data_IF_845608267254
#
_entry.id   IF_845608267254
#
_cell.length_a   1.000
_cell.length_b   1.000
_cell.length_c   1.000
_cell.angle_alpha   90.00
_cell.angle_beta   90.00
_cell.angle_gamma   90.00
#
_symmetry.space_group_name_H-M   'P 1'
#
loop_
_entity.id
_entity.type
_entity.pdbx_description
1 polymer ?
#
# COMPACT_ATOMS: atom_id res chain seq x y z
N UNK A 1 51.26 7.62 39.50
CA UNK A 1 50.39 6.86 39.83
C UNK A 1 48.64 7.14 38.53
N UNK A 2 48.57 7.81 38.06
CA UNK A 2 47.19 8.20 36.92
C UNK A 2 47.68 7.21 35.76
N UNK A 3 48.18 6.28 35.30
CA UNK A 3 48.22 5.10 34.26
C UNK A 3 47.41 3.98 34.69
N UNK A 4 47.51 3.32 35.98
CA UNK A 4 46.37 2.30 36.83
C UNK A 4 45.51 2.52 36.26
N UNK A 5 44.86 3.96 36.51
CA UNK A 5 43.29 4.30 36.66
C UNK A 5 42.44 3.99 35.08
N UNK A 6 43.63 4.58 34.12
CA UNK A 6 42.46 4.34 32.45
C UNK A 6 42.59 2.89 31.93
N UNK A 7 43.71 2.14 32.87
CA UNK A 7 43.52 0.73 32.26
C UNK A 7 41.98 -0.35 33.22
N UNK A 8 42.09 0.25 33.96
CA UNK A 8 41.17 -0.21 34.86
C UNK A 8 39.51 0.41 34.11
N UNK A 9 39.53 1.64 34.09
CA UNK A 9 38.16 2.24 33.35
C UNK A 9 37.80 1.56 31.52
N UNK A 10 39.20 1.53 31.31
CA UNK A 10 38.86 0.73 29.57
C UNK A 10 38.06 -0.89 29.62
N UNK A 11 38.75 -1.53 31.03
CA UNK A 11 38.62 -3.10 31.27
C UNK A 11 36.87 -3.44 31.83
N UNK A 12 36.23 -2.49 32.77
CA UNK A 12 35.20 -1.48 33.45
C UNK A 12 33.94 -1.39 31.89
N UNK A 13 34.45 -0.54 30.97
CA UNK A 13 33.70 -0.51 30.14
C UNK A 13 34.30 -1.65 28.89
N UNK A 14 34.56 -2.24 28.76
CA UNK A 14 34.50 -3.47 27.84
C UNK A 14 33.59 -4.21 28.56
N UNK A 15 33.93 -4.80 29.65
CA UNK A 15 33.22 -5.42 30.48
C UNK A 15 31.66 -5.04 30.66
N UNK A 16 31.74 -4.08 30.84
CA UNK A 16 29.60 -3.29 30.52
C UNK A 16 29.67 -3.65 29.14
N UNK A 17 29.80 -3.41 28.25
CA UNK A 17 29.51 -3.34 27.07
C UNK A 17 29.25 -4.82 26.40
N UNK A 18 30.02 -5.82 26.97
CA UNK A 18 30.16 -7.26 26.88
C UNK A 18 28.76 -7.86 27.38
N UNK A 19 28.47 -7.15 28.81
CA UNK A 19 27.48 -7.45 29.75
C UNK A 19 26.23 -7.20 29.02
N UNK A 20 26.10 -5.74 28.72
CA UNK A 20 25.01 -5.06 27.90
C UNK A 20 24.44 -5.88 26.67
N UNK A 21 25.77 -6.73 26.14
CA UNK A 21 25.73 -6.62 24.63
C UNK A 21 25.24 -8.79 24.70
N UNK A 22 25.48 -9.46 26.15
CA UNK A 22 24.78 -10.40 26.13
C UNK A 22 23.63 -10.69 26.76
N UNK A 23 23.52 -9.38 27.77
CA UNK A 23 22.00 -9.47 27.78
C UNK A 23 20.98 -9.11 26.98
N UNK A 24 21.50 -8.58 25.88
CA UNK A 24 20.75 -8.29 24.84
C UNK A 24 20.08 -9.33 23.93
N UNK A 25 21.40 -10.25 24.13
CA UNK A 25 21.07 -11.21 23.05
C UNK A 25 20.54 -12.33 23.98
N UNK A 26 20.57 -12.75 25.17
CA UNK A 26 19.65 -13.49 26.08
C UNK A 26 18.16 -12.80 26.16
N UNK A 27 18.07 -11.68 26.31
CA UNK A 27 16.40 -11.11 26.21
C UNK A 27 15.92 -11.21 24.95
N UNK A 28 16.77 -11.25 23.32
CA UNK A 28 16.28 -11.89 22.32
C UNK A 28 16.23 -13.28 22.13
N UNK A 29 16.92 -13.52 22.51
CA UNK A 29 16.47 -15.45 22.21
C UNK A 29 15.76 -15.69 23.38
N UNK A 30 15.61 -15.51 24.56
CA UNK A 30 14.56 -15.61 25.61
C UNK A 30 13.18 -15.38 24.70
N UNK A 31 12.99 -14.00 24.14
CA UNK A 31 12.09 -13.86 23.65
C UNK A 31 11.58 -14.10 22.10
N UNK A 32 12.79 -14.83 21.50
CA UNK A 32 12.51 -15.95 20.49
C UNK A 32 12.08 -17.72 20.66
N UNK A 33 12.67 -17.92 21.61
CA UNK A 33 12.43 -19.30 22.75
C UNK A 33 10.99 -19.25 23.68
N UNK A 34 10.90 -18.08 23.88
CA UNK A 34 9.24 -17.74 24.36
C UNK A 34 8.14 -18.80 23.88
N UNK A 35 7.60 -20.08 24.13
CA UNK A 35 6.82 -20.69 23.25
C UNK A 35 5.47 -19.27 23.01
N UNK A 36 4.72 -19.07 22.09
CA UNK A 36 3.66 -18.86 21.58
C UNK A 36 2.56 -19.39 22.08
N UNK A 37 2.50 -18.18 23.57
CA UNK A 37 1.12 -18.47 24.12
C UNK A 37 -0.01 -17.98 23.04
N UNK A 38 -0.12 -19.11 21.86
CA UNK A 38 -1.74 -19.10 21.52
C UNK A 38 -2.77 -19.28 22.40
N UNK A 39 -3.08 -17.80 22.94
CA UNK A 39 -4.38 -17.69 23.73
C UNK A 39 -5.05 -18.11 21.99
N UNK A 40 -5.81 -19.23 22.22
CA UNK A 40 -6.98 -19.25 21.67
C UNK A 40 -8.49 -18.48 21.89
N UNK A 41 -8.32 -17.47 21.75
CA UNK A 41 -9.55 -16.91 21.94
C UNK A 41 -10.31 -17.67 20.96
N UNK A 42 -11.76 -17.09 22.17
CA UNK A 42 -12.71 -18.11 20.97
C UNK A 42 -12.77 -17.46 19.94
N UNK A 43 -13.20 -17.74 18.47
CA UNK A 43 -13.45 -17.54 17.36
C UNK A 43 -15.15 -16.92 17.19
N UNK A 44 -15.26 -15.52 17.79
CA UNK A 44 -16.41 -14.92 17.68
C UNK A 44 -16.33 -13.95 16.30
N UNK A 45 -17.58 -14.44 15.69
CA UNK A 45 -17.83 -13.84 13.99
C UNK A 45 -17.92 -12.77 14.22
N UNK A 46 -17.37 -11.94 13.44
CA UNK A 46 -17.20 -10.42 12.92
C UNK A 46 -18.89 -10.82 12.74
N UNK A 47 -19.48 -9.41 13.18
CA UNK A 47 -20.75 -8.82 13.11
C UNK A 47 -21.15 -9.00 11.43
N UNK A 48 -22.27 -9.06 11.00
CA UNK A 48 -22.86 -8.87 9.60
C UNK A 48 -22.43 -7.52 9.37
N UNK A 49 -22.65 -6.47 10.26
CA UNK A 49 -22.61 -4.89 9.99
C UNK A 49 -21.68 -3.90 10.87
N UNK A 50 -20.66 -3.52 10.56
CA UNK A 50 -19.76 -2.80 12.08
C UNK A 50 -20.96 -1.58 12.49
N UNK A 51 -22.07 -1.55 12.18
CA UNK A 51 -22.94 -0.47 12.23
C UNK A 51 -23.99 -0.59 13.42
N UNK A 52 -24.41 -0.21 14.95
CA UNK A 52 -25.39 0.77 14.85
C UNK A 52 -25.58 1.79 14.24
N UNK A 53 -26.98 1.69 13.29
CA UNK A 53 -27.15 2.63 12.22
C UNK A 53 -27.88 3.46 13.07
N UNK A 54 -27.58 5.15 12.90
CA UNK A 54 -28.21 6.13 13.30
C UNK A 54 -28.91 6.17 12.89
N UNK A 55 -30.47 6.01 13.68
CA UNK A 55 -32.17 6.15 13.13
C UNK A 55 -32.04 7.07 11.27
N UNK A 56 -32.66 6.70 10.50
CA UNK A 56 -32.46 7.48 9.27
C UNK A 56 -33.67 8.48 10.14
N UNK A 57 -33.18 10.12 9.61
CA UNK A 57 -34.21 11.07 9.74
C UNK A 57 -35.24 10.56 8.57
N UNK A 58 -36.39 10.59 9.37
CA UNK A 58 -37.91 10.21 9.02
C UNK A 58 -37.41 10.86 7.70
N UNK A 59 -37.56 9.45 6.35
CA UNK A 59 -38.48 9.77 5.08
C UNK A 59 -39.64 9.00 5.91
N UNK A 60 -40.33 9.93 5.57
CA UNK A 60 -42.18 9.65 6.07
C UNK A 60 -42.81 8.71 4.41
N UNK A 61 -42.97 6.86 5.23
CA UNK A 61 -43.25 6.58 4.43
C UNK A 61 -44.79 7.60 4.12
N UNK A 62 -44.92 7.91 2.98
CA UNK A 62 -46.23 8.22 1.94
C UNK A 62 -47.10 6.98 1.02
N UNK A 63 -47.07 5.79 1.51
CA UNK A 63 -48.32 5.04 0.29
C UNK A 63 -48.68 5.25 -0.32
N UNK A 64 -48.34 5.52 -1.56
CA UNK A 64 -49.98 5.53 -2.52
C UNK A 64 -49.29 4.62 -3.91
N UNK A 65 -50.18 3.85 -4.18
CA UNK A 65 -50.36 2.87 -5.76
C UNK A 65 -50.82 3.63 -6.90
N UNK A 66 -49.84 3.54 -7.78
CA UNK A 66 -50.06 3.58 -9.07
C UNK A 66 -49.38 2.80 -10.00
N UNK A 67 -49.13 2.79 -11.26
CA UNK A 67 -48.47 1.73 -12.33
C UNK A 67 -48.22 2.93 -12.91
N UNK A 68 -46.39 2.58 -13.66
CA UNK A 68 -45.82 2.58 -15.04
C UNK A 68 -44.34 2.70 -14.64
N UNK A 69 -44.01 2.07 -15.91
CA UNK A 69 -42.86 2.60 -16.55
C UNK A 69 -41.39 1.26 -16.21
N UNK A 70 -40.80 0.43 -16.87
CA UNK A 70 -39.62 0.15 -16.25
C UNK A 70 -38.58 0.85 -17.05
N UNK A 71 -37.14 1.36 -16.19
CA UNK A 71 -36.00 1.24 -16.04
C UNK A 71 -35.53 1.13 -14.96
N UNK A 72 -33.83 0.68 -15.04
CA UNK A 72 -33.40 0.39 -14.05
C UNK A 72 -32.69 1.45 -13.16
N UNK A 73 -33.22 2.42 -12.96
CA UNK A 73 -32.21 3.35 -11.86
C UNK A 73 -32.33 2.71 -10.42
N UNK A 74 -31.85 1.62 -10.57
CA UNK A 74 -31.25 0.95 -9.48
C UNK A 74 -30.66 1.75 -8.48
N UNK A 75 -31.20 2.27 -7.33
CA UNK A 75 -30.51 3.15 -6.07
C UNK A 75 -29.17 2.19 -5.79
N UNK A 76 -28.16 2.27 -6.15
CA UNK A 76 -27.13 1.85 -5.63
C UNK A 76 -26.33 2.05 -4.62
N UNK A 77 -26.26 1.33 -3.64
CA UNK A 77 -25.74 1.68 -2.28
C UNK A 77 -24.16 2.09 -1.73
N UNK A 78 -23.75 3.02 -1.21
CA UNK A 78 -22.29 3.23 -1.10
C UNK A 78 -22.05 2.31 -0.37
N UNK A 79 -20.56 1.38 -1.00
CA UNK A 79 -20.31 0.67 -0.17
C UNK A 79 -19.16 1.28 1.12
N UNK A 80 -19.06 0.68 1.83
CA UNK A 80 -18.08 1.27 3.10
C UNK A 80 -17.62 0.57 3.87
N UNK A 81 -17.52 -1.03 3.74
CA UNK A 81 -16.65 -1.96 4.41
C UNK A 81 -15.41 -2.51 3.14
N UNK A 82 -14.66 -2.14 3.14
CA UNK A 82 -13.40 -2.45 2.45
C UNK A 82 -11.66 -2.89 2.86
N UNK A 83 -11.69 -4.19 1.92
CA UNK A 83 -10.20 -4.13 1.76
C UNK A 83 -9.49 -3.73 0.81
N UNK A 84 -8.79 -3.01 0.50
CA UNK A 84 -7.87 -2.51 0.02
C UNK A 84 -6.65 -3.20 0.07
N UNK A 85 -6.44 -4.29 -0.50
CA UNK A 85 -5.08 -5.24 -0.74
C UNK A 85 -3.58 -4.17 -1.28
N UNK A 86 -3.08 -3.32 -0.33
CA UNK A 86 -2.12 -2.32 -1.07
C UNK A 86 -0.70 -3.56 -1.24
N UNK A 87 -0.53 -3.03 -2.27
CA UNK A 87 0.35 -4.19 -3.56
C UNK A 87 1.82 -2.81 -3.16
N UNK A 88 3.00 -3.16 -3.63
CA UNK A 88 4.25 -2.65 -3.33
C UNK A 88 4.30 -2.00 -4.53
N UNK A 89 4.61 -0.65 -4.79
CA UNK A 89 4.99 0.25 -5.74
C UNK A 89 4.03 0.06 -7.31
N UNK A 90 2.98 0.16 -6.99
CA UNK A 90 2.03 0.08 -7.66
C UNK A 90 0.88 1.08 -7.53
N UNK A 91 1.38 2.47 -7.59
CA UNK A 91 1.03 4.08 -6.87
C UNK A 91 -0.37 3.68 -6.24
N UNK A 92 -0.21 2.70 -5.28
CA UNK A 92 -1.08 2.57 -3.92
C UNK A 92 -1.07 3.47 -3.33
N UNK A 93 -0.07 4.25 -2.49
CA UNK A 93 -0.42 5.29 -1.77
C UNK A 93 -1.78 6.62 -2.36
N UNK A 94 -1.78 6.53 -3.56
CA UNK A 94 -3.24 7.52 -4.00
C UNK A 94 -4.44 7.10 -3.67
N UNK A 95 -4.58 5.42 -3.93
CA UNK A 95 -5.23 4.90 -3.57
C UNK A 95 -5.51 4.94 -2.05
N UNK A 96 -4.49 4.71 -0.95
CA UNK A 96 -5.04 4.99 0.20
C UNK A 96 -4.92 6.13 0.59
N UNK A 97 -4.34 7.50 -0.15
CA UNK A 97 -5.03 8.61 -0.02
C UNK A 97 -6.82 9.11 -0.22
N UNK A 98 -6.96 7.96 -1.19
CA UNK A 98 -8.26 8.60 -1.25
C UNK A 98 -9.64 7.82 -0.40
N UNK A 99 -8.90 6.64 0.01
CA UNK A 99 -9.75 5.85 1.06
C UNK A 99 -9.92 6.18 2.45
N UNK A 100 -8.48 7.30 2.39
CA UNK A 100 -8.42 7.47 4.07
C UNK A 100 -9.51 8.74 4.09
N UNK A 101 -9.81 9.75 3.13
CA UNK A 101 -10.31 10.67 2.75
C UNK A 101 -11.82 10.27 2.47
N UNK A 102 -12.11 9.32 2.14
CA UNK A 102 -13.68 8.58 2.11
C UNK A 102 -13.89 7.82 3.58
N UNK A 103 -13.16 7.35 4.01
CA UNK A 103 -13.41 6.91 5.60
C UNK A 103 -13.58 8.28 6.55
N UNK A 104 -12.92 9.21 6.37
CA UNK A 104 -13.50 9.96 7.01
C UNK A 104 -14.45 11.18 7.09
N UNK A 105 -14.50 11.02 5.69
CA UNK A 105 -16.04 11.60 5.49
C UNK A 105 -17.02 10.64 5.97
N UNK A 106 -17.08 9.11 5.87
CA UNK A 106 -18.52 8.62 6.16
C UNK A 106 -17.70 7.88 7.67
N UNK A 107 -17.19 8.76 8.41
CA UNK A 107 -16.78 8.55 9.83
C UNK A 107 -16.48 6.86 10.52
N UNK A 108 -15.96 6.15 8.62
CA UNK A 108 -15.38 4.99 8.95
C UNK A 108 -14.15 4.20 10.25
N UNK A 109 -14.51 3.21 10.52
CA UNK A 109 -13.18 2.82 11.60
C UNK A 109 -12.69 1.83 10.57
N UNK A 110 -11.60 2.36 10.57
CA UNK A 110 -10.41 2.07 10.09
C UNK A 110 -9.55 1.09 10.91
N UNK A 111 -9.20 -0.34 10.53
CA UNK A 111 -8.12 -1.58 11.09
C UNK A 111 -6.96 -1.16 10.79
N UNK A 112 -6.25 -0.27 11.91
CA UNK A 112 -4.79 -0.08 11.53
C UNK A 112 -3.80 -0.68 12.07
N UNK A 113 -2.58 -0.43 12.01
CA UNK A 113 -1.73 -1.42 12.83
C UNK A 113 -1.19 -0.84 13.83
N UNK A 114 -0.51 -1.15 15.14
CA UNK A 114 -0.73 -0.39 16.40
C UNK A 114 1.13 -0.15 16.52
N UNK A 115 2.16 -0.17 15.54
CA UNK A 115 3.16 0.38 15.91
C UNK A 115 4.44 0.56 14.60
N UNK A 116 3.17 0.17 13.24
CA UNK A 116 4.34 0.37 12.06
C UNK A 116 3.43 1.33 10.97
N UNK A 117 3.63 1.67 9.59
CA UNK A 117 2.85 1.46 8.61
C UNK A 117 2.26 0.86 7.95
N UNK A 118 2.67 -0.79 8.35
CA UNK A 118 2.50 -2.12 8.03
C UNK A 118 1.77 -2.76 9.25
N UNK A 119 1.43 -4.22 8.44
CA UNK A 119 1.05 -5.20 9.58
C UNK A 119 2.27 -6.24 9.81
N UNK A 120 3.54 -5.74 10.38
CA UNK A 120 4.31 -6.50 10.42
C UNK A 120 5.19 -7.41 9.29
N UNK A 121 5.01 -6.63 8.02
CA UNK A 121 5.69 -7.41 6.88
C UNK A 121 7.07 -7.47 6.62
N UNK A 122 7.47 -8.83 6.41
CA UNK A 122 6.79 -9.73 5.32
C UNK A 122 6.06 -11.06 5.91
N UNK A 123 6.27 -11.12 7.59
CA UNK A 123 5.01 -11.95 8.08
C UNK A 123 3.64 -12.01 7.09
N UNK A 124 3.08 -13.47 7.26
CA UNK A 124 1.35 -13.10 6.78
C UNK A 124 0.80 -12.63 8.34
N UNK A 125 0.23 -12.00 7.67
CA UNK A 125 -1.02 -10.93 8.25
C UNK A 125 -2.13 -12.17 8.99
N UNK A 126 -2.03 -11.16 10.91
CA UNK A 126 -2.74 -12.13 11.18
C UNK A 126 -3.47 -10.98 12.95
N UNK A 127 -4.73 -11.21 12.92
CA UNK A 127 -5.38 -9.80 12.88
C UNK A 127 -5.43 -9.10 14.34
N UNK A 128 -4.42 -9.98 15.26
CA UNK A 128 -3.67 -9.29 16.42
C UNK A 128 -2.88 -8.36 16.22
N UNK A 129 -2.40 -8.13 15.00
CA UNK A 129 -1.59 -7.02 14.86
C UNK A 129 -2.30 -5.64 14.24
N UNK A 130 -3.50 -5.66 14.19
CA UNK A 130 -4.90 -4.65 14.20
C UNK A 130 -4.79 -3.79 15.56
N UNK A 131 -4.56 -2.44 15.40
CA UNK A 131 -4.68 -1.77 16.81
C UNK A 131 -6.10 -1.92 17.05
N UNK A 132 -6.45 -1.78 18.66
CA UNK A 132 -7.35 -1.82 19.49
C UNK A 132 -8.34 -3.42 18.78
N UNK A 133 -7.77 -4.02 18.21
CA UNK A 133 -8.53 -5.60 17.76
C UNK A 133 -9.13 -6.23 19.08
N UNK A 134 -10.12 -6.96 19.26
CA UNK A 134 -10.92 -7.58 20.27
C UNK A 134 -11.59 -8.55 19.74
N UNK A 135 -12.10 -9.86 20.39
CA UNK A 135 -12.93 -10.20 19.58
C UNK A 135 -14.49 -9.74 19.46
N UNK A 136 -15.16 -9.53 18.54
CA UNK A 136 -16.52 -9.17 18.18
C UNK A 136 -16.52 -7.55 17.51
N UNK A 137 -15.13 -6.81 17.54
CA UNK A 137 -14.61 -5.61 16.99
C UNK A 137 -15.06 -5.47 15.59
N UNK A 138 -15.69 -5.21 15.10
CA UNK A 138 -15.97 -5.02 13.15
C UNK A 138 -14.54 -3.64 13.06
N UNK A 139 -15.08 -3.61 11.92
CA UNK A 139 -13.85 -2.83 11.07
C UNK A 139 -14.16 -2.28 9.75
N UNK A 140 -14.12 -1.30 9.61
CA UNK A 140 -14.99 -0.90 7.81
C UNK A 140 -13.68 -1.04 6.87
N UNK A 141 -13.02 -0.57 7.24
CA UNK A 141 -11.40 -0.27 6.33
C UNK A 141 -10.22 -0.84 6.78
N UNK A 142 -9.32 -1.69 5.66
CA UNK A 142 -7.99 -1.93 5.75
C UNK A 142 -7.23 -1.83 4.69
N UNK A 143 -6.60 -1.09 4.64
CA UNK A 143 -5.41 -0.68 3.52
C UNK A 143 -4.05 -0.68 3.36
N UNK A 144 -3.53 -0.87 4.93
CA UNK A 144 -1.98 -0.64 5.33
C UNK A 144 -1.37 -1.87 4.78
N UNK A 145 -0.11 -1.54 4.00
CA UNK A 145 0.69 -3.19 3.46
C UNK A 145 0.42 -4.40 4.46
N UNK A 146 0.51 -5.45 4.04
CA UNK A 146 0.52 -6.44 4.50
C UNK A 146 0.87 -7.71 3.22
N UNK A 147 1.26 -8.83 4.24
CA UNK A 147 1.25 -10.18 2.98
C UNK A 147 -0.01 -10.70 3.21
N UNK A 148 -1.10 -10.72 2.57
CA UNK A 148 -1.82 -11.34 2.56
C UNK A 148 -2.35 -12.73 3.04
N UNK A 149 -3.40 -12.53 4.20
CA UNK A 149 -3.94 -13.76 4.59
C UNK A 149 -5.51 -13.90 4.35
N UNK A 150 -6.22 -14.51 3.65
CA UNK A 150 -7.53 -14.24 3.84
C UNK A 150 -8.73 -14.43 4.66
N UNK A 151 -7.84 -15.84 5.72
CA UNK A 151 -8.57 -16.14 6.34
C UNK A 151 -8.86 -15.44 7.84
N UNK A 152 -7.17 -14.76 7.69
CA UNK A 152 -7.12 -13.39 9.04
C UNK A 152 -7.76 -11.73 9.16
N UNK A 153 -8.03 -12.20 7.35
CA UNK A 153 -8.62 -10.78 7.20
C UNK A 153 -10.06 -10.88 7.16
N UNK A 154 -10.41 -12.00 6.81
CA UNK A 154 -11.85 -12.16 7.16
C UNK A 154 -12.69 -12.32 8.65
N UNK A 155 -11.67 -12.08 9.92
CA UNK A 155 -11.85 -12.03 11.19
C UNK A 155 -12.13 -10.75 11.72
N UNK A 156 -11.62 -9.67 10.64
CA UNK A 156 -11.67 -8.25 11.29
C UNK A 156 -12.34 -7.57 10.44
N UNK A 157 -13.18 -7.71 9.46
CA UNK A 157 -14.61 -7.33 8.49
C UNK A 157 -15.49 -7.93 8.24
N UNK A 158 -16.77 -7.10 8.30
CA UNK A 158 -17.87 -7.87 7.54
C UNK A 158 -17.67 -8.85 6.34
N UNK A 159 -18.83 -10.20 6.74
CA UNK A 159 -18.41 -11.09 5.45
C UNK A 159 -19.18 -10.46 4.10
N UNK A 160 -19.78 -9.43 3.91
CA UNK A 160 -19.97 -8.83 2.34
C UNK A 160 -19.04 -7.59 2.38
N UNK A 161 -18.15 -7.43 2.93
CA UNK A 161 -16.93 -6.60 2.67
C UNK A 161 -16.01 -6.72 0.75
N UNK A 162 -16.24 -5.61 0.10
CA UNK A 162 -15.67 -5.60 -1.83
C UNK A 162 -14.13 -5.38 -1.39
N UNK A 163 -13.44 -6.51 -1.58
CA UNK A 163 -11.90 -6.64 -1.86
C UNK A 163 -11.50 -6.16 -3.34
N UNK A 164 -10.90 -5.28 -3.20
CA UNK A 164 -10.12 -4.74 -3.77
C UNK A 164 -8.77 -4.52 -4.13
N UNK A 165 -8.04 -3.99 -5.05
CA UNK A 165 -6.74 -4.07 -5.03
C UNK A 165 -6.25 -3.55 -6.50
N UNK A 166 -4.53 -3.47 -6.37
CA UNK A 166 -4.61 -3.21 -7.98
C UNK A 166 -2.51 -3.41 -8.16
N UNK A 167 -2.46 -4.01 -9.79
CA UNK A 167 -1.21 -4.16 -10.04
C UNK A 167 -0.81 -3.65 -11.14
N UNK A 168 -0.03 -3.27 -11.35
CA UNK A 168 1.34 -2.67 -12.25
C UNK A 168 2.21 -3.85 -12.86
N UNK A 169 2.62 -3.48 -14.28
CA UNK A 169 3.37 -4.14 -14.80
C UNK A 169 4.60 -4.73 -14.61
N UNK A 170 4.82 -6.02 -14.83
CA UNK A 170 5.46 -6.39 -13.81
C UNK A 170 7.15 -5.78 -14.27
N UNK A 171 7.70 -5.82 -15.34
CA UNK A 171 9.10 -5.25 -15.41
C UNK A 171 9.12 -3.85 -15.00
N UNK A 172 8.13 -2.84 -15.11
CA UNK A 172 7.56 -1.44 -14.48
C UNK A 172 8.12 -1.59 -12.71
N UNK A 173 7.45 -2.44 -12.18
CA UNK A 173 7.04 -2.89 -11.05
C UNK A 173 8.70 -3.09 -10.83
N UNK A 174 9.54 -4.08 -11.33
CA UNK A 174 10.22 -4.81 -10.65
C UNK A 174 11.67 -3.52 -11.03
N UNK A 175 12.16 -3.02 -12.38
CA UNK A 175 12.77 -1.72 -12.14
C UNK A 175 12.41 -0.92 -10.34
N UNK A 176 10.81 -0.27 -10.20
CA UNK A 176 10.70 0.55 -9.52
C UNK A 176 10.76 -0.08 -7.75
N UNK A 177 11.04 -1.36 -8.10
CA UNK A 177 11.19 -2.22 -6.62
C UNK A 177 12.71 -2.07 -6.59
N UNK A 178 13.56 -2.81 -7.83
CA UNK A 178 15.23 -2.88 -7.18
C UNK A 178 15.59 -1.74 -7.33
N UNK A 179 14.81 -0.38 -7.84
CA UNK A 179 15.88 1.11 -7.00
C UNK A 179 15.53 1.39 -5.90
N UNK A 180 14.17 0.99 -5.13
CA UNK A 180 13.27 0.99 -4.35
C UNK A 180 14.47 0.95 -2.85
N UNK A 181 13.92 -0.47 -3.02
CA UNK A 181 13.99 -1.73 -2.01
C UNK A 181 15.76 -2.14 -2.21
N UNK A 182 16.58 -1.76 -3.20
CA UNK A 182 17.90 -2.46 -3.81
C UNK A 182 18.75 -2.64 -2.37
N UNK A 183 18.94 -1.45 -1.98
CA UNK A 183 20.19 -1.30 -0.72
C UNK A 183 19.36 -1.89 0.60
N UNK A 184 18.25 -2.02 1.10
CA UNK A 184 17.53 -3.09 1.76
C UNK A 184 17.73 -4.58 1.70
N UNK A 185 18.10 -5.18 0.52
CA UNK A 185 18.40 -6.45 0.03
C UNK A 185 20.52 -6.70 -0.31
N UNK A 186 20.63 -7.18 0.74
CA UNK A 186 21.97 -7.19 0.65
C UNK A 186 23.01 -8.09 -0.52
N UNK A 187 21.98 -8.50 -0.83
CA UNK A 187 22.50 -9.49 -2.22
C UNK A 187 22.30 -8.41 -3.64
N UNK A 188 22.12 -7.15 -3.66
CA UNK A 188 22.52 -6.40 -4.69
C UNK A 188 23.45 -5.05 -4.14
N UNK A 189 24.19 -5.51 -3.30
CA UNK A 189 25.15 -4.51 -2.64
C UNK A 189 26.75 -4.78 -3.31
N UNK A 190 26.84 -6.66 -3.86
CA UNK A 190 27.77 -7.75 -4.68
C UNK A 190 27.67 -6.94 -6.13
N UNK A 191 26.38 -5.99 -6.57
CA UNK A 191 26.35 -5.69 -8.00
C UNK A 191 27.22 -4.61 -8.33
N UNK A 192 28.21 -5.38 -8.87
CA UNK A 192 29.05 -4.23 -9.27
C UNK A 192 28.71 -3.27 -10.58
N UNK A 193 29.36 -2.24 -11.01
CA UNK A 193 29.10 -1.22 -11.94
C UNK A 193 27.74 0.27 -11.88
N UNK A 194 27.94 0.76 -12.69
CA UNK A 194 26.73 1.69 -12.42
C UNK A 194 25.34 1.64 -12.55
N UNK A 195 25.15 0.50 -13.60
CA UNK A 195 23.90 -0.02 -14.03
C UNK A 195 23.43 -1.30 -13.11
N UNK A 196 23.52 -1.18 -11.96
CA UNK A 196 23.09 -2.73 -11.43
C UNK A 196 21.35 -3.37 -11.31
N UNK A 197 20.69 -2.54 -12.06
CA UNK A 197 19.56 -2.84 -12.26
C UNK A 197 19.84 -4.56 -13.46
N UNK A 198 20.82 -3.53 -14.65
CA UNK A 198 21.26 -4.77 -15.74
C UNK A 198 21.66 -5.77 -15.30
N UNK A 199 22.80 -5.74 -14.56
CA UNK A 199 23.30 -6.38 -14.10
C UNK A 199 22.78 -7.86 -13.91
N UNK A 200 22.10 -7.28 -12.73
CA UNK A 200 20.52 -8.17 -11.82
C UNK A 200 20.19 -9.05 -12.91
N UNK A 201 19.31 -8.27 -13.82
CA UNK A 201 18.94 -8.87 -14.91
C UNK A 201 19.53 -9.65 -15.90
N UNK A 202 20.69 -9.78 -15.61
CA UNK A 202 21.62 -10.50 -16.96
C UNK A 202 21.67 -12.20 -16.13
N UNK A 203 22.23 -12.02 -15.21
CA UNK A 203 22.51 -13.18 -14.48
C UNK A 203 21.64 -12.89 -13.66
N UNK A 204 20.10 -13.36 -13.18
CA UNK A 204 19.76 -13.28 -11.62
C UNK A 204 20.03 -14.11 -10.54
N UNK A 205 20.06 -15.10 -11.30
CA UNK A 205 20.95 -16.35 -10.65
C UNK A 205 22.34 -16.28 -9.53
N UNK A 206 22.77 -15.38 -10.20
CA UNK A 206 23.78 -15.17 -9.55
C UNK A 206 23.78 -13.89 -7.91
N UNK A 207 22.94 -13.40 -8.36
CA UNK A 207 22.79 -12.21 -6.95
C UNK A 207 21.16 -12.67 -6.68
N UNK A 208 20.86 -13.72 -6.60
CA UNK A 208 19.41 -13.89 -5.91
C UNK A 208 19.62 -15.25 -5.32
N UNK A 209 19.10 -15.33 -3.86
CA UNK A 209 18.27 -16.71 -3.10
C UNK A 209 17.53 -16.48 -2.65
N UNK A 210 16.51 -17.35 -2.54
CA UNK A 210 15.59 -17.03 -1.89
C UNK A 210 15.51 -16.87 -0.38
N UNK A 211 16.43 -17.43 0.53
CA UNK A 211 16.70 -17.26 2.02
C UNK A 211 17.16 -16.11 2.16
N UNK A 212 17.76 -15.23 1.17
CA UNK A 212 18.26 -14.01 1.57
C UNK A 212 17.37 -12.86 2.11
N UNK A 213 18.02 -12.28 3.50
CA UNK A 213 17.47 -11.24 4.06
C UNK A 213 16.55 -10.58 2.87
N UNK A 214 15.10 -9.73 3.00
CA UNK A 214 14.83 -9.34 1.95
C UNK A 214 14.84 -9.76 0.75
N UNK A 215 15.23 -10.60 0.14
CA UNK A 215 14.78 -11.64 -0.80
C UNK A 215 13.54 -11.44 -1.78
N UNK A 216 12.62 -11.36 -1.01
CA UNK A 216 11.04 -11.41 -1.56
C UNK A 216 10.43 -9.77 -2.57
N UNK A 217 11.42 -8.72 -2.34
CA UNK A 217 11.49 -7.61 -2.98
C UNK A 217 11.92 -7.80 -4.60
N UNK A 218 12.53 -8.87 -4.28
CA UNK A 218 13.61 -9.01 -5.87
C UNK A 218 12.78 -9.46 -7.06
N UNK A 219 12.04 -10.51 -6.74
CA UNK A 219 11.34 -11.53 -6.86
C UNK A 219 9.44 -12.12 -6.95
N UNK A 220 8.89 -11.64 -8.18
CA UNK A 220 7.40 -11.74 -8.35
C UNK A 220 6.44 -11.20 -6.92
N UNK A 221 6.84 -9.77 -6.92
CA UNK A 221 6.33 -8.97 -5.75
C UNK A 221 4.84 -9.35 -5.48
N UNK A 222 4.06 -9.35 -6.58
CA UNK A 222 2.82 -9.20 -6.56
C UNK A 222 2.30 -10.51 -6.03
N UNK A 223 2.58 -11.33 -6.20
CA UNK A 223 2.21 -12.63 -5.92
C UNK A 223 2.93 -12.95 -4.45
N UNK A 224 3.82 -12.45 -4.06
CA UNK A 224 4.47 -12.28 -2.75
C UNK A 224 3.42 -11.68 -1.79
N UNK A 225 2.92 -10.17 -2.22
CA UNK A 225 1.66 -9.21 -1.54
C UNK A 225 0.73 -10.49 -1.17
N UNK A 226 0.10 -11.06 -2.36
CA UNK A 226 -1.15 -11.56 -2.29
C UNK A 226 -0.66 -13.07 -1.43
N UNK A 227 -0.15 -13.24 -0.31
CA UNK A 227 0.61 -14.18 0.35
C UNK A 227 1.03 -15.22 -0.12
N UNK A 228 1.30 -15.30 -1.80
CA UNK A 228 1.70 -16.81 -1.91
C UNK A 228 3.26 -16.93 -1.73
N UNK A 229 3.45 -18.10 -2.51
CA UNK A 229 4.85 -18.40 -2.58
C UNK A 229 5.53 -17.45 -3.67
N UNK A 230 6.63 -16.85 -3.83
CA UNK A 230 7.16 -16.18 -5.06
C UNK A 230 8.33 -16.68 -5.80
N UNK A 231 8.64 -17.76 -4.84
CA UNK A 231 9.61 -18.52 -5.76
C UNK A 231 9.18 -19.89 -6.73
N UNK A 232 7.59 -20.02 -6.47
CA UNK A 232 7.74 -20.56 -7.51
C UNK A 232 8.08 -21.04 -9.03
N UNK A 233 8.49 -21.70 -9.70
CA UNK A 233 8.22 -22.07 -11.14
C UNK A 233 6.75 -21.67 -11.41
N UNK A 234 6.94 -20.92 -13.32
CA UNK A 234 5.85 -19.81 -13.47
C UNK A 234 4.84 -21.49 -14.25
N UNK A 235 5.54 -22.45 -14.27
CA UNK A 235 4.37 -23.55 -14.65
C UNK A 235 3.97 -24.60 -13.77
N UNK A 236 4.05 -24.28 -12.62
CA UNK A 236 3.76 -24.85 -11.15
C UNK A 236 1.83 -24.66 -11.30
N UNK A 237 1.32 -25.65 -10.60
CA UNK A 237 0.09 -25.74 -10.87
C UNK A 237 -0.58 -24.65 -9.41
N UNK A 238 -0.13 -24.84 -8.43
CA UNK A 238 -0.17 -23.15 -7.67
C UNK A 238 -0.08 -22.18 -7.84
N UNK A 239 0.03 -21.76 -8.80
CA UNK A 239 0.40 -20.26 -9.55
C UNK A 239 -0.93 -20.42 -10.28
N UNK A 240 -1.13 -21.07 -10.95
CA UNK A 240 -3.06 -20.84 -11.40
C UNK A 240 -4.01 -21.45 -10.68
N UNK A 241 -3.72 -21.52 -9.72
CA UNK A 241 -4.85 -21.87 -8.38
C UNK A 241 -4.17 -20.63 -7.33
N UNK A 242 -3.35 -19.72 -7.32
CA UNK A 242 -3.76 -18.94 -6.75
C UNK A 242 -4.14 -17.61 -7.53
N UNK A 243 -3.61 -17.38 -8.57
CA UNK A 243 -4.65 -16.43 -9.59
C UNK A 243 -5.89 -16.57 -9.73
N UNK A 244 -6.67 -17.89 -9.74
CA UNK A 244 -7.90 -18.51 -9.48
C UNK A 244 -8.42 -17.87 -7.91
N UNK A 245 -7.81 -18.13 -6.99
CA UNK A 245 -8.42 -17.63 -5.86
C UNK A 245 -8.06 -15.87 -5.55
N UNK A 246 -7.30 -15.28 -6.17
CA UNK A 246 -7.11 -14.10 -6.41
C UNK A 246 -8.34 -13.16 -7.11
N UNK A 247 -8.89 -14.50 -8.74
CA UNK A 247 -9.71 -13.70 -8.91
C UNK A 247 -11.81 -13.73 -8.70
N UNK A 248 -11.45 -15.21 -7.49
CA UNK A 248 -12.88 -15.40 -6.97
C UNK A 248 -12.60 -14.71 -5.60
N UNK A 249 -11.63 -14.13 -4.98
CA UNK A 249 -11.77 -13.13 -3.83
C UNK A 249 -11.77 -12.06 -3.91
N UNK A 250 -11.10 -11.20 -5.41
CA UNK A 250 -10.89 -9.55 -5.30
C UNK A 250 -12.36 -9.28 -6.45
N UNK A 251 -12.95 -8.62 -5.56
CA UNK A 251 -14.13 -7.39 -6.91
C UNK A 251 -13.72 -7.02 -7.72
N UNK A 252 -12.49 -6.29 -7.83
CA UNK A 252 -11.79 -5.20 -8.55
C UNK A 252 -10.36 -5.80 -8.03
N UNK A 253 -9.92 -5.42 -9.24
CA UNK A 253 -8.12 -5.67 -9.70
C UNK A 253 -8.13 -4.80 -10.47
N UNK A 254 -7.68 -3.17 -9.91
CA UNK A 254 -7.53 -2.08 -11.03
C UNK A 254 -5.64 -2.22 -11.50
N UNK A 255 -5.59 -1.40 -12.24
CA UNK A 255 -4.26 -1.43 -13.29
C UNK A 255 -3.67 0.08 -13.07
N UNK A 256 -2.15 0.07 -12.97
CA UNK A 256 -1.35 1.50 -12.86
C UNK A 256 -1.46 2.31 -13.95
N UNK A 257 -1.60 1.07 -14.94
CA UNK A 257 -1.27 1.66 -16.33
C UNK A 257 -2.48 1.94 -17.16
N UNK A 258 -3.12 1.94 -16.49
CA UNK A 258 -5.01 2.51 -16.73
C UNK A 258 -5.62 2.89 -15.21
N UNK A 259 -5.07 4.09 -14.93
CA UNK A 259 -5.36 4.23 -13.23
C UNK A 259 -6.38 5.02 -13.34
N UNK A 260 -6.83 5.87 -14.17
CA UNK A 260 -7.88 6.72 -13.82
C UNK A 260 -9.28 5.51 -14.73
N UNK A 261 -9.07 4.62 -15.43
CA UNK A 261 -9.97 3.65 -16.15
C UNK A 261 -10.65 2.87 -14.81
N UNK A 262 -9.41 2.53 -14.21
CA UNK A 262 -9.52 1.58 -12.60
C UNK A 262 -10.26 2.68 -12.03
N UNK A 263 -10.01 4.06 -11.62
CA UNK A 263 -11.05 4.71 -10.26
C UNK A 263 -12.14 4.59 -11.24
N UNK A 264 -12.82 5.29 -12.34
CA UNK A 264 -14.00 5.07 -12.94
C UNK A 264 -14.53 3.12 -12.54
N UNK A 265 -13.97 2.48 -12.40
CA UNK A 265 -14.43 1.08 -12.31
C UNK A 265 -14.63 0.95 -10.64
N UNK A 266 -13.71 0.96 -9.75
CA UNK A 266 -13.74 1.69 -8.52
C UNK A 266 -15.44 2.34 -7.72
N UNK A 267 -15.25 3.39 -8.73
CA UNK A 267 -16.42 3.86 -8.49
C UNK A 267 -17.70 3.25 -8.90
N UNK A 268 -17.77 2.40 -9.56
CA UNK A 268 -18.85 1.68 -10.22
C UNK A 268 -18.96 0.70 -9.57
N UNK A 269 -18.26 -0.13 -9.45
CA UNK A 269 -17.88 -1.55 -8.01
C UNK A 269 -18.47 -0.64 -6.33
N UNK A 270 -18.03 0.37 -6.29
CA UNK A 270 -18.21 0.49 -5.00
C UNK A 270 -19.22 1.57 -4.77
N UNK A 271 -20.28 2.17 -6.04
CA UNK A 271 -21.12 2.97 -5.69
C UNK A 271 -20.94 4.15 -4.99
N UNK A 272 -19.42 4.43 -6.05
CA UNK A 272 -19.68 5.93 -4.67
C UNK A 272 -19.82 7.20 -6.11
N UNK A 273 -19.22 8.41 -5.47
CA UNK A 273 -19.19 9.64 -6.22
C UNK A 273 -17.89 10.05 -6.62
N UNK A 274 -17.57 10.59 -8.08
CA UNK A 274 -16.56 11.19 -8.60
C UNK A 274 -15.98 11.97 -7.85
N UNK A 275 -16.46 12.88 -6.58
CA UNK A 275 -16.02 13.49 -5.67
C UNK A 275 -15.00 13.02 -4.80
N UNK A 276 -15.53 11.68 -4.60
CA UNK A 276 -15.02 10.82 -3.74
C UNK A 276 -13.43 10.38 -3.94
N UNK A 277 -13.03 10.21 -5.22
CA UNK A 277 -11.87 9.86 -6.28
C UNK A 277 -11.32 10.44 -6.41
N UNK A 278 -11.40 12.16 -6.51
CA UNK A 278 -10.55 13.47 -7.35
C UNK A 278 -8.96 12.98 -6.67
N UNK A 279 -7.92 12.53 -6.87
CA UNK A 279 -6.53 12.62 -6.62
C UNK A 279 -5.74 13.32 -7.25
N UNK A 280 -4.62 13.47 -6.41
CA UNK A 280 -3.25 13.70 -6.85
C UNK A 280 -2.15 12.93 -6.69
N UNK A 281 -1.11 12.70 -8.10
CA UNK A 281 -0.17 11.69 -8.04
C UNK A 281 0.51 11.96 -6.55
N UNK A 282 0.61 10.81 -5.85
CA UNK A 282 1.39 11.02 -4.74
C UNK A 282 2.48 9.91 -4.70
N UNK A 283 3.72 10.38 -3.89
CA UNK A 283 5.13 9.56 -4.16
C UNK A 283 5.28 9.13 -5.99
N UNK A 284 5.63 10.09 -6.83
CA UNK A 284 6.11 10.35 -7.93
C UNK A 284 7.53 10.33 -7.69
N UNK A 285 8.50 9.40 -8.71
CA UNK A 285 9.90 9.24 -8.25
C UNK A 285 10.03 10.58 -9.63
N UNK A 286 11.02 11.23 -9.05
CA UNK A 286 11.96 11.82 -10.45
C UNK A 286 11.89 11.55 -11.71
N UNK A 287 11.89 11.94 -12.41
CA UNK A 287 12.40 11.13 -13.89
C UNK A 287 11.32 9.69 -14.79
N UNK A 288 10.17 9.62 -13.65
CA UNK A 288 9.73 8.50 -13.82
C UNK A 288 8.43 8.63 -15.01
N UNK A 289 8.72 9.06 -15.84
CA UNK A 289 7.57 9.73 -17.38
C UNK A 289 8.28 8.70 -18.71
N UNK A 290 9.70 8.12 -18.19
CA UNK A 290 10.50 7.68 -19.55
C UNK A 290 10.82 5.78 -18.50
N UNK A 291 10.04 4.90 -18.92
CA UNK A 291 10.87 3.81 -18.46
C UNK A 291 12.29 4.02 -19.21
N UNK A 292 13.13 3.36 -17.62
CA UNK A 292 14.38 3.01 -18.47
C UNK A 292 15.21 2.19 -18.88
N UNK A 293 14.11 1.14 -18.72
CA UNK A 293 14.42 -0.64 -19.14
C UNK A 293 14.45 -0.07 -20.99
N UNK A 294 15.27 -1.14 -21.31
CA UNK A 294 15.77 -1.34 -22.57
C UNK A 294 14.55 -2.51 -23.25
N UNK A 295 14.41 -2.81 -24.18
CA UNK A 295 13.27 -3.75 -24.74
C UNK A 295 14.20 -5.15 -24.36
N UNK A 296 15.29 -5.53 -24.54
CA UNK A 296 15.90 -6.37 -24.15
C UNK A 296 16.26 -6.80 -22.18
N UNK A 297 16.37 -5.20 -21.64
CA UNK A 297 16.41 -5.52 -20.51
C UNK A 297 14.82 -5.75 -19.95
N UNK A 298 13.65 -4.66 -20.62
CA UNK A 298 12.23 -5.50 -20.48
C UNK A 298 11.74 -6.95 -20.41
N UNK A 299 12.36 -7.33 -21.53
CA UNK A 299 12.21 -9.01 -21.26
C UNK A 299 12.47 -9.66 -20.40
N UNK A 300 13.94 -9.57 -20.23
CA UNK A 300 14.58 -10.22 -18.85
C UNK A 300 14.09 -10.32 -17.47
N UNK A 301 13.23 -8.62 -17.33
CA UNK A 301 12.62 -8.62 -16.01
C UNK A 301 11.36 -9.33 -16.05
N UNK A 302 10.65 -9.56 -17.26
CA UNK A 302 9.22 -10.45 -17.29
C UNK A 302 9.73 -12.06 -17.31
N UNK A 303 10.51 -12.44 -17.57
CA UNK A 303 11.30 -13.62 -17.79
C UNK A 303 10.98 -13.60 -15.75
N UNK A 304 12.11 -12.90 -15.33
CA UNK A 304 12.52 -13.48 -14.11
C UNK A 304 11.51 -13.40 -13.57
N UNK A 305 10.16 -12.55 -13.72
CA UNK A 305 8.98 -12.21 -12.39
C UNK A 305 7.86 -13.32 -13.76
N UNK A 306 8.02 -13.75 -14.26
CA UNK A 306 7.26 -14.97 -14.67
C UNK A 306 5.91 -15.68 -14.24
N UNK A 307 5.88 -15.51 -12.94
CA UNK A 307 4.59 -15.46 -12.34
C UNK A 307 3.46 -14.03 -11.99
N UNK A 308 4.42 -13.44 -11.90
CA UNK A 308 3.56 -11.74 -11.65
C UNK A 308 3.37 -11.66 -13.14
N UNK A 309 4.37 -11.84 -14.08
CA UNK A 309 3.63 -11.31 -15.59
C UNK A 309 2.21 -12.71 -16.22
N UNK A 310 2.61 -13.92 -15.64
CA UNK A 310 0.92 -14.74 -15.54
C UNK A 310 -0.04 -13.64 -15.02
N UNK A 311 0.09 -13.66 -13.54
CA UNK A 311 -0.81 -12.62 -12.99
C UNK A 311 -1.23 -11.43 -13.60
N UNK A 312 -0.79 -10.70 -14.04
CA UNK A 312 -1.02 -9.48 -14.78
C UNK A 312 -1.21 -9.56 -15.87
N UNK A 313 -1.18 -10.84 -16.96
CA UNK A 313 -2.20 -10.96 -17.97
C UNK A 313 -3.01 -11.43 -17.71
N UNK A 314 -3.66 -12.43 -17.01
CA UNK A 314 -5.24 -12.65 -16.45
C UNK A 314 -5.52 -11.37 -15.95
N UNK A 315 -5.13 -10.74 -15.52
CA UNK A 315 -5.64 -9.72 -14.51
C UNK A 315 -6.09 -8.01 -15.59
N UNK A 316 -5.36 -8.07 -16.47
CA UNK A 316 -5.51 -6.96 -17.96
C UNK A 316 -6.35 -7.76 -18.58
N UNK A 317 -6.26 -9.30 -19.06
CA UNK A 317 -7.91 -9.71 -19.84
C UNK A 317 -9.06 -9.21 -19.11
N UNK A 318 -9.29 -9.77 -17.53
CA UNK A 318 -10.44 -9.34 -16.54
C UNK A 318 -10.96 -7.53 -16.86
N UNK A 319 -9.76 -6.64 -16.80
CA UNK A 319 -9.91 -5.54 -16.28
C UNK A 319 -10.68 -4.96 -17.86
N UNK A 320 -10.40 -5.16 -19.29
CA UNK A 320 -10.51 -5.04 -20.19
C UNK A 320 -12.28 -5.77 -20.53
N UNK A 321 -12.61 -6.72 -19.91
CA UNK A 321 -13.60 -7.13 -20.00
C UNK A 321 -14.59 -6.57 -19.35
N UNK A 322 -13.82 -5.69 -18.02
CA UNK A 322 -14.86 -4.76 -17.13
C UNK A 322 -15.11 -3.50 -17.71
N UNK A 323 -14.14 -2.54 -18.12
CA UNK A 323 -14.72 -1.81 -19.19
C UNK A 323 -15.75 -1.94 -20.27
N UNK A 324 -15.60 -2.87 -20.76
CA UNK A 324 -16.05 -3.30 -21.80
C UNK A 324 -17.92 -3.11 -21.32
N UNK A 325 -17.51 -4.32 -20.09
CA UNK A 325 -19.32 -4.12 -19.50
C UNK A 325 -19.43 -2.74 -19.10
N UNK A 326 -18.96 -1.76 -18.96
CA UNK A 326 -19.37 -0.68 -18.17
C UNK A 326 -19.39 0.20 -19.55
N UNK A 327 -19.32 -0.18 -20.65
CA UNK A 327 -19.37 0.90 -21.65
C UNK A 327 -17.88 1.89 -22.12
N UNK A 328 -17.46 1.13 -23.17
CA UNK A 328 -16.27 2.42 -23.73
C UNK A 328 -16.52 3.60 -24.12
N UNK A 329 -17.79 4.19 -24.62
CA UNK A 329 -17.81 5.15 -24.64
C UNK A 329 -18.11 5.88 -23.12
N UNK A 330 -18.98 5.65 -22.20
CA UNK A 330 -19.43 6.00 -21.05
C UNK A 330 -18.17 6.02 -20.20
N UNK A 331 -16.82 5.24 -20.13
CA UNK A 331 -15.58 5.14 -19.96
C UNK A 331 -14.82 6.10 -20.15
N UNK A 332 -14.70 6.39 -21.57
CA UNK A 332 -14.09 7.44 -22.26
C UNK A 332 -14.62 9.18 -21.79
N UNK A 333 -15.93 9.57 -21.23
CA UNK A 333 -16.26 10.32 -20.74
C UNK A 333 -16.23 10.60 -19.44
N UNK A 334 -16.28 9.46 -18.60
CA UNK A 334 -16.12 9.51 -17.29
C UNK A 334 -14.42 10.02 -16.82
N UNK A 335 -13.92 9.50 -18.03
CA UNK A 335 -12.51 9.56 -17.47
C UNK A 335 -12.42 10.54 -17.76
N UNK A 336 -12.86 11.28 -18.97
CA UNK A 336 -12.17 13.19 -19.30
C UNK A 336 -12.98 13.79 -18.31
N UNK A 337 -14.04 13.39 -17.67
CA UNK A 337 -14.40 14.71 -16.40
C UNK A 337 -13.59 14.23 -15.14
N UNK A 338 -13.10 12.91 -14.76
CA UNK A 338 -12.42 13.05 -14.16
C UNK A 338 -11.15 13.70 -13.80
N UNK A 339 -10.29 13.44 -14.98
CA UNK A 339 -9.05 14.38 -15.46
C UNK A 339 -9.14 16.13 -15.31
N UNK A 340 -10.54 16.56 -15.99
CA UNK A 340 -10.92 18.05 -15.98
C UNK A 340 -11.30 18.47 -14.26
N UNK A 341 -11.85 17.58 -13.47
CA UNK A 341 -12.39 17.69 -12.27
C UNK A 341 -11.03 17.94 -11.02
N UNK A 342 -9.75 16.83 -11.81
CA UNK A 342 -8.18 16.77 -11.09
C UNK A 342 -7.67 17.87 -11.38
N UNK A 343 -7.69 18.65 -12.46
CA UNK A 343 -6.89 19.58 -13.23
C UNK A 343 -7.17 20.86 -12.46
N UNK A 344 -9.07 20.80 -11.90
CA UNK A 344 -9.32 22.09 -11.53
C UNK A 344 -8.74 21.83 -9.60
N UNK A 345 -8.95 21.12 -9.24
CA UNK A 345 -8.37 20.90 -8.14
C UNK A 345 -6.91 21.07 -8.10
N UNK A 346 -6.27 20.64 -8.92
CA UNK A 346 -4.39 20.59 -9.16
C UNK A 346 -4.35 22.51 -9.15
N UNK A 347 -5.28 23.20 -9.91
CA UNK A 347 -4.90 24.64 -9.87
C UNK A 347 -5.64 25.24 -8.43
N UNK A 348 -6.28 24.64 -8.22
CA UNK A 348 -6.89 25.01 -6.70
C UNK A 348 -5.77 25.34 -5.25
N UNK A 349 -5.51 23.44 -5.48
CA UNK A 349 -4.54 23.31 -4.02
C UNK A 349 -3.22 23.72 -4.57
N UNK A 350 -2.45 23.31 -5.94
CA UNK A 350 -1.18 23.18 -5.43
C UNK A 350 -0.46 24.59 -6.20
N UNK A 351 0.44 25.15 -5.10
CA UNK A 351 1.53 25.57 -5.79
C UNK A 351 2.09 25.62 -6.83
N UNK A 352 2.56 26.62 -7.93
CA UNK A 352 3.04 26.02 -9.27
C UNK A 352 1.83 25.37 -10.18
N UNK A 353 1.16 24.36 -9.82
CA UNK A 353 0.43 23.31 -10.38
C UNK A 353 1.23 22.08 -10.30
N UNK A 354 3.01 21.98 -10.34
CA UNK A 354 3.45 20.75 -10.40
C UNK A 354 4.32 20.21 -9.12
N UNK A 355 4.22 18.80 -9.88
CA UNK A 355 5.09 18.39 -8.26
C UNK A 355 6.75 19.18 -8.25
N UNK A 356 6.87 18.73 -6.73
CA UNK A 356 8.54 19.24 -6.62
C UNK A 356 9.49 18.13 -5.97
N UNK A 357 11.07 18.49 -5.99
CA UNK A 357 11.88 17.82 -4.89
C UNK A 357 11.69 18.08 -3.71
N UNK A 358 11.70 17.03 -2.59
CA UNK A 358 11.01 16.83 -1.70
C UNK A 358 12.17 17.95 -0.80
N UNK A 359 13.47 18.71 -1.50
CA UNK A 359 13.88 19.38 -0.45
C UNK A 359 13.41 20.90 -0.92
N UNK A 360 12.81 21.16 -1.79
CA UNK A 360 12.01 22.55 -2.29
C UNK A 360 10.38 22.58 -1.90
N UNK A 361 10.41 21.46 -0.99
CA UNK A 361 9.03 21.49 0.11
C UNK A 361 9.01 22.06 1.31
N UNK A 362 8.45 23.46 1.30
CA UNK A 362 8.24 23.97 2.50
C UNK A 362 7.71 23.83 3.81
N UNK A 363 6.67 23.11 3.94
CA UNK A 363 6.14 22.38 5.24
C UNK A 363 7.12 21.09 5.21
N UNK A 364 8.12 21.02 6.56
CA UNK A 364 8.03 19.62 7.00
C UNK A 364 7.25 18.57 7.48
N UNK A 365 5.88 18.85 7.63
CA UNK A 365 4.85 18.14 7.37
C UNK A 365 4.26 17.21 6.21
N UNK A 366 4.86 18.02 4.80
CA UNK A 366 4.32 17.50 3.60
C UNK A 366 5.81 16.93 3.08
N UNK A 367 6.34 16.29 3.68
CA UNK A 367 7.52 16.21 2.88
C UNK A 367 7.40 14.47 2.75
N UNK A 368 7.57 13.66 1.47
CA UNK A 368 7.39 12.24 1.46
C UNK A 368 8.50 11.63 2.16
N UNK A 369 8.32 10.46 2.38
CA UNK A 369 9.31 9.38 2.83
C UNK A 369 10.66 8.99 1.61
N UNK A 370 11.66 9.77 2.13
CA UNK A 370 12.90 9.01 0.96
C UNK A 370 13.21 7.42 1.46
N UNK A 371 13.79 6.70 0.42
CA UNK A 371 14.32 5.61 0.33
C UNK A 371 15.60 6.08 0.92
N UNK A 372 16.81 4.74 1.29
CA UNK A 372 17.64 5.00 1.96
C UNK A 372 18.73 5.56 1.05
N UNK A 373 19.76 6.78 0.81
CA UNK A 373 20.53 6.95 0.50
C UNK A 373 20.15 8.02 -0.98
N UNK A 374 18.80 7.92 -1.19
CA UNK A 374 18.45 8.78 -2.47
C UNK A 374 17.27 9.19 -2.66
N UNK A 375 16.88 10.73 -3.02
CA UNK A 375 16.42 11.59 -2.48
C UNK A 375 15.55 11.91 -3.75
N UNK A 376 14.57 10.92 -4.39
CA UNK A 376 14.07 10.82 -5.68
C UNK A 376 12.30 10.78 -5.72
N UNK A 377 12.06 10.80 -4.25
CA UNK A 377 10.51 10.72 -4.06
C UNK A 377 10.08 12.21 -3.90
N UNK A 378 9.13 13.02 -5.16
CA UNK A 378 8.72 14.40 -5.12
C UNK A 378 7.32 14.36 -4.06
N UNK A 379 7.48 15.67 -4.01
CA UNK A 379 5.53 15.95 -3.59
C UNK A 379 5.10 17.13 -3.72
N UNK A 380 4.39 17.95 -3.14
CA UNK A 380 4.02 18.76 -3.56
C UNK A 380 4.02 20.12 -2.60
N UNK A 381 3.64 21.87 -2.97
CA UNK A 381 3.56 22.32 -1.87
C UNK A 381 2.01 23.41 -2.16
N UNK A 382 1.37 22.94 -0.90
CA UNK A 382 0.13 23.58 -0.74
C UNK A 382 0.19 24.84 -1.09
N UNK A 383 -0.39 25.60 -2.12
CA UNK A 383 -1.24 26.85 -2.46
C UNK A 383 -1.23 27.77 -1.12
N UNK A 384 -0.66 28.97 -1.01
CA UNK A 384 -1.10 29.52 0.26
C UNK A 384 -2.59 30.41 0.35
N UNK A 385 -2.85 30.87 -0.90
CA UNK A 385 -4.77 31.09 -0.92
C UNK A 385 -5.20 30.41 -1.26
N UNK A 386 -5.84 29.32 -0.92
CA UNK A 386 -6.24 28.65 -0.87
C UNK A 386 -7.81 28.89 -0.14
N UNK A 387 -8.81 28.54 -0.37
CA UNK A 387 -10.31 29.34 -0.18
C UNK A 387 -10.59 28.41 1.38
N UNK A 388 -11.31 29.06 2.03
CA UNK A 388 -11.77 28.20 3.30
C UNK A 388 -13.07 27.17 2.99
N UNK A 389 -13.25 27.07 1.52
CA UNK A 389 -14.06 25.78 1.83
C UNK A 389 -13.04 24.56 1.24
N UNK A 390 -12.25 24.61 0.30
CA UNK A 390 -11.46 23.65 -0.61
C UNK A 390 -9.77 23.70 0.81
N UNK A 391 -9.86 24.41 1.22
CA UNK A 391 -8.52 24.34 2.77
C UNK A 391 -7.97 22.74 2.67
N UNK A 392 -9.29 22.61 3.68
CA UNK A 392 -8.62 21.17 4.81
C UNK A 392 -8.77 19.78 3.38
N UNK A 393 -9.64 20.07 2.40
CA UNK A 393 -9.52 18.54 1.65
C UNK A 393 -8.20 19.01 0.50
N UNK A 394 -7.52 20.14 0.15
CA UNK A 394 -6.42 20.23 -0.34
C UNK A 394 -5.75 19.82 0.49
N UNK A 395 -5.65 20.02 1.92
CA UNK A 395 -4.37 19.67 2.76
C UNK A 395 -4.32 18.38 2.53
N UNK A 396 -5.29 17.67 2.74
CA UNK A 396 -5.54 16.40 2.59
C UNK A 396 -4.80 15.08 1.59
N UNK A 397 -5.32 16.20 0.59
CA UNK A 397 -4.83 15.43 -0.82
C UNK A 397 -3.48 15.61 -0.86
N UNK A 398 -2.85 16.44 -0.64
CA UNK A 398 -1.35 16.78 -0.70
C UNK A 398 -0.85 15.90 0.50
N UNK A 399 -1.04 15.21 1.67
CA UNK A 399 -0.69 15.10 2.80
C UNK A 399 -0.17 13.35 2.29
N UNK A 400 1.28 13.60 2.33
CA UNK A 400 2.06 11.77 1.95
C UNK A 400 1.64 10.97 3.61
N UNK A 401 1.52 9.69 2.65
CA UNK A 401 1.04 8.47 3.75
C UNK A 401 1.58 8.70 4.86
N UNK A 402 2.41 8.79 5.40
CA UNK A 402 3.23 8.37 7.02
C UNK A 402 2.35 9.63 7.72
N UNK A 403 2.62 10.76 7.15
CA UNK A 403 1.72 11.98 7.80
C UNK A 403 0.27 11.60 7.92
N UNK A 404 -0.42 11.35 6.87
CA UNK A 404 -1.65 11.24 6.81
C UNK A 404 -2.20 10.06 8.00
N UNK A 405 -1.53 8.53 8.06
CA UNK A 405 -1.67 7.25 9.24
C UNK A 405 -1.33 8.50 10.98
N UNK A 406 -0.55 9.63 10.85
CA UNK A 406 -0.38 9.89 11.83
C UNK A 406 -1.58 10.35 12.29
N UNK A 407 -1.95 11.29 11.37
CA UNK A 407 -3.50 12.39 11.60
C UNK A 407 -4.58 11.46 12.13
N UNK A 408 -4.44 10.26 11.38
CA UNK A 408 -6.05 9.50 11.66
C UNK A 408 -5.53 8.77 13.13
N UNK A 409 -4.32 8.99 13.76
CA UNK A 409 -4.07 8.32 14.96
C UNK A 409 -3.17 6.67 14.94
N UNK A 410 -2.62 6.80 13.77
CA UNK A 410 -1.65 5.53 14.17
C UNK A 410 -0.14 5.71 14.75
N UNK A 411 0.41 5.02 15.62
CA UNK A 411 1.72 5.61 16.38
C UNK A 411 2.71 4.85 15.38
N UNK A 412 3.39 5.52 15.16
CA UNK A 412 4.29 5.16 13.75
C UNK A 412 5.68 5.37 14.58
N UNK A 413 6.27 5.22 15.91
CA UNK A 413 7.29 5.29 16.82
C UNK A 413 8.45 4.51 15.65
N UNK A 414 7.69 2.89 15.25
CA UNK A 414 8.83 2.29 15.05
C UNK A 414 9.82 2.93 13.68
N UNK A 415 8.32 3.32 12.75
CA UNK A 415 8.86 4.17 11.46
C UNK A 415 9.93 5.24 11.51
N UNK A 416 9.56 5.91 12.45
CA UNK A 416 9.98 7.53 12.70
C UNK A 416 11.51 6.96 13.18
N UNK A 417 11.78 5.78 14.10
CA UNK A 417 12.78 5.51 14.19
C UNK A 417 13.96 4.82 13.27
N UNK A 418 13.19 4.23 12.02
CA UNK A 418 13.63 4.06 10.96
C UNK A 418 14.75 4.96 10.46
N UNK A 419 13.44 6.38 10.51
CA UNK A 419 13.89 7.32 9.49
C UNK A 419 14.90 7.99 10.83
N UNK A 420 14.97 8.15 12.05
CA UNK A 420 16.05 8.44 12.14
C UNK A 420 17.22 7.88 11.75
N UNK A 421 17.41 6.88 12.09
CA UNK A 421 18.57 5.51 11.69
C UNK A 421 19.14 5.62 10.16
N UNK A 422 18.32 6.20 9.50
CA UNK A 422 18.12 6.84 7.95
C UNK A 422 19.00 7.82 7.24
N UNK A 423 18.53 9.16 8.43
CA UNK A 423 19.10 10.44 8.39
C UNK A 423 20.50 10.03 8.77
N UNK A 424 21.15 9.52 9.60
CA UNK A 424 22.38 8.89 10.38
C UNK A 424 23.10 8.18 9.64
N UNK A 425 23.03 7.17 8.38
CA UNK A 425 23.36 6.78 7.66
C UNK A 425 23.86 7.14 6.36
N UNK A 426 22.94 7.98 5.98
CA UNK A 426 23.12 8.90 4.72
C UNK A 426 23.64 10.25 5.24
N UNK A 427 24.49 10.26 6.20
CA UNK A 427 25.35 11.61 6.58
C UNK A 427 27.05 10.88 5.88
#
# INVERSE_FOLDING_TARGET
MVVKQGKQWRSVCKGLILGTLLTSCMILLYCLSAPEVQFSLPDVPVPYSCAHRPPSVHSKAASHHSLRSSGPDQSCTPKVDIVFLKTHKTASSTILNILFRFGEKHRLKFAFPSSRNDFFYPSPFHRSQVKDYGPGVCFNIICNHMRFNEVEVAKVLPGDTSYITILRDPAELFESSFHYFGRLVPFTWKISGEDKLGEFLREPELYYDSEGFNSFYLRNLLFFDFGQDNNLPADDPRVAEGIRAIAERFELVMLVEHFEESLILLKDALCWDMEDLLFFKLNARKGSTISKLTPELRAKALEWNAVDWKLYQYFNATFWKKVEAYGTERMARDVAELRRRNKEMATICIEGGHAVDAGSIHETSMQPWQPIGEKSIMGYNLKNNVDKAHRKLCRKMLTPELQYLTDLGVNLWITKLWGHVRDILNW
#
